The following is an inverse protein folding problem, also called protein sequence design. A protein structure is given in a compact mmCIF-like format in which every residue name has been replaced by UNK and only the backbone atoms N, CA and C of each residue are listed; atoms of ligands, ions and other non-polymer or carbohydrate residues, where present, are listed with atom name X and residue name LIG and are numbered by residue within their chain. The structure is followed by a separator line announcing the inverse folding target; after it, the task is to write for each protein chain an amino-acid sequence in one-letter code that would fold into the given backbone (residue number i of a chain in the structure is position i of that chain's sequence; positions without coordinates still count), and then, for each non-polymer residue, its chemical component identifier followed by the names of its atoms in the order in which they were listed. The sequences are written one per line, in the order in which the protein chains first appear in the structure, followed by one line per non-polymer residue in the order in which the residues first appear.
data_IF_368388181650
#
_entry.id   IF_368388181650
#
_cell.length_a   1.000
_cell.length_b   1.000
_cell.length_c   1.000
_cell.angle_alpha   90.00
_cell.angle_beta   90.00
_cell.angle_gamma   90.00
#
_symmetry.space_group_name_H-M   'P 1'
#
loop_
_entity.id
_entity.type
_entity.pdbx_description
1 polymer ?
#
# COMPACT_ATOMS: atom_id res chain seq x y z
N UNK A 1 -3.78 -48.62 57.04
CA UNK A 1 -3.65 -49.57 56.47
C UNK A 1 -2.25 -49.77 56.15
N UNK A 2 -2.16 -51.10 56.53
CA UNK A 2 -0.85 -51.98 56.54
C UNK A 2 0.09 -51.79 55.44
N UNK A 3 1.48 -51.85 55.40
CA UNK A 3 2.16 -51.58 54.35
C UNK A 3 2.82 -52.95 54.07
N UNK A 4 2.99 -53.18 52.70
CA UNK A 4 3.30 -54.45 52.34
C UNK A 4 4.40 -54.77 53.20
N UNK A 5 5.66 -54.17 53.71
CA UNK A 5 6.95 -54.47 54.72
C UNK A 5 6.07 -54.86 55.99
N UNK A 6 4.88 -54.68 56.69
CA UNK A 6 4.42 -54.89 57.75
C UNK A 6 3.40 -55.99 57.50
N UNK A 7 3.40 -56.19 56.50
CA UNK A 7 2.24 -57.55 56.24
C UNK A 7 3.78 -58.58 56.08
N UNK A 8 4.62 -58.52 55.58
CA UNK A 8 5.90 -59.22 55.45
C UNK A 8 6.56 -59.71 57.08
N UNK A 9 6.82 -58.80 57.68
CA UNK A 9 7.06 -59.05 59.12
C UNK A 9 6.37 -59.40 60.22
N UNK A 10 5.02 -59.56 59.60
CA UNK A 10 4.17 -60.22 61.25
C UNK A 10 4.61 -61.62 61.47
N UNK A 11 4.43 -61.23 63.24
CA UNK A 11 4.27 -62.57 63.40
C UNK A 11 3.10 -63.06 63.94
N UNK A 12 3.05 -64.50 64.45
CA UNK A 12 1.93 -64.91 65.10
C UNK A 12 2.31 -65.36 66.12
N UNK A 13 1.50 -65.50 67.40
CA UNK A 13 2.01 -66.22 68.67
C UNK A 13 1.69 -67.93 68.36
N UNK A 14 2.10 -68.65 68.94
CA UNK A 14 2.09 -70.28 68.53
C UNK A 14 0.64 -70.54 69.28
N UNK A 15 -0.28 -71.07 69.05
CA UNK A 15 -1.88 -71.20 70.18
C UNK A 15 -1.42 -72.67 70.81
N UNK A 16 -1.65 -72.96 71.77
CA UNK A 16 -1.31 -74.18 73.18
C UNK A 16 -2.21 -75.15 72.19
N UNK A 17 -3.71 -75.22 71.64
CA UNK A 17 -4.50 -75.88 71.29
C UNK A 17 -5.14 -75.82 70.16
N UNK A 18 -5.60 -76.57 69.26
CA UNK A 18 -6.57 -76.11 68.01
C UNK A 18 -5.75 -74.97 66.71
N UNK A 19 -4.69 -74.73 66.95
CA UNK A 19 -4.63 -73.13 65.81
C UNK A 19 -4.31 -73.26 64.97
N UNK A 20 -4.38 -72.79 64.10
CA UNK A 20 -3.62 -72.40 62.38
C UNK A 20 -2.39 -72.77 62.23
N UNK A 21 -1.97 -73.92 61.35
CA UNK A 21 -0.63 -74.15 60.37
C UNK A 21 0.32 -73.48 60.06
N UNK A 22 1.47 -73.12 60.76
CA UNK A 22 2.16 -71.83 60.48
C UNK A 22 2.22 -72.28 59.08
N UNK A 23 2.70 -73.00 58.21
CA UNK A 23 2.72 -73.28 56.97
C UNK A 23 2.44 -72.79 56.03
N UNK A 24 0.73 -73.18 56.49
CA UNK A 24 -0.31 -72.43 55.81
C UNK A 24 -0.55 -71.56 55.51
N UNK A 25 -0.15 -70.44 56.57
CA UNK A 25 -0.67 -69.04 56.99
C UNK A 25 0.94 -68.48 56.61
N UNK A 26 2.21 -68.75 56.64
CA UNK A 26 3.04 -68.21 56.00
C UNK A 26 2.77 -68.22 54.36
N UNK A 27 2.82 -69.38 53.69
CA UNK A 27 2.57 -69.21 52.19
C UNK A 27 1.00 -68.59 51.81
N UNK A 28 0.12 -68.19 52.56
CA UNK A 28 -1.25 -67.07 52.21
C UNK A 28 -0.79 -65.69 52.73
N UNK A 29 0.43 -65.37 53.66
CA UNK A 29 0.76 -64.28 53.72
C UNK A 29 1.75 -63.76 52.84
N UNK A 30 2.73 -64.99 52.09
CA UNK A 30 3.30 -64.46 50.95
C UNK A 30 2.78 -64.39 49.22
N UNK A 31 1.35 -64.44 49.40
CA UNK A 31 0.43 -64.71 48.46
C UNK A 31 0.12 -63.13 48.95
N UNK A 32 -0.57 -62.79 49.83
CA UNK A 32 -0.97 -61.83 49.76
C UNK A 32 0.17 -60.70 49.85
N UNK A 33 1.19 -60.79 50.29
CA UNK A 33 2.27 -59.86 49.97
C UNK A 33 2.52 -59.33 48.69
N UNK A 34 2.68 -60.47 47.78
CA UNK A 34 2.88 -60.26 46.03
C UNK A 34 1.82 -59.14 45.74
N UNK A 35 0.81 -59.75 45.77
CA UNK A 35 -0.96 -58.89 45.63
C UNK A 35 -0.59 -57.33 46.39
N UNK A 36 -0.58 -57.54 47.26
CA UNK A 36 -0.61 -55.99 47.80
C UNK A 36 1.00 -55.40 47.75
N UNK A 37 2.17 -55.64 47.21
CA UNK A 37 3.20 -55.01 46.85
C UNK A 37 2.67 -54.53 45.38
N UNK A 38 2.36 -55.90 44.91
CA UNK A 38 1.66 -55.00 42.81
C UNK A 38 0.58 -53.88 43.10
N UNK A 39 -0.33 -54.18 43.74
CA UNK A 39 -1.25 -53.30 44.06
C UNK A 39 -0.94 -51.44 44.55
N UNK A 40 0.29 -51.78 45.53
CA UNK A 40 0.65 -50.73 46.09
C UNK A 40 1.80 -50.13 44.52
N UNK A 41 2.45 -50.78 44.24
CA UNK A 41 3.24 -50.15 43.06
C UNK A 41 2.24 -49.89 41.72
N UNK A 42 1.26 -50.17 41.13
CA UNK A 42 0.46 -49.86 40.45
C UNK A 42 -0.06 -48.53 40.67
N UNK A 43 -0.94 -48.34 41.95
CA UNK A 43 -1.45 -47.00 42.74
C UNK A 43 -0.31 -46.11 42.57
N UNK A 44 1.14 -46.37 43.20
CA UNK A 44 1.94 -45.16 42.80
C UNK A 44 2.15 -44.94 41.58
N UNK A 45 2.45 -45.77 40.85
CA UNK A 45 2.56 -45.43 39.44
C UNK A 45 0.93 -44.62 38.37
N UNK A 46 0.09 -44.99 39.04
CA UNK A 46 -1.38 -44.29 38.40
C UNK A 46 -1.22 -42.98 38.91
N UNK A 47 -1.14 -42.56 40.16
CA UNK A 47 -0.75 -41.67 41.27
C UNK A 47 0.65 -40.45 40.37
N UNK A 48 1.24 -40.79 39.69
CA UNK A 48 2.22 -40.10 39.13
C UNK A 48 1.50 -39.78 38.09
N UNK A 49 1.08 -40.83 36.58
CA UNK A 49 0.24 -40.83 36.12
C UNK A 49 -0.78 -39.53 36.15
N UNK A 50 -1.34 -39.61 37.08
CA UNK A 50 -2.76 -38.59 37.62
C UNK A 50 -1.81 -36.90 37.89
N UNK A 51 -0.90 -37.01 38.41
CA UNK A 51 0.31 -35.73 38.48
C UNK A 51 0.27 -35.10 37.61
N UNK A 52 1.08 -35.75 36.34
CA UNK A 52 1.48 -35.74 34.97
C UNK A 52 0.65 -35.03 34.01
N UNK A 53 -0.90 -35.82 34.14
CA UNK A 53 -2.12 -35.24 33.33
C UNK A 53 -2.54 -33.89 34.15
N UNK A 54 -3.20 -33.90 35.89
CA UNK A 54 -2.97 -32.41 35.98
C UNK A 54 -2.18 -31.24 35.73
N UNK A 55 -0.98 -31.60 35.48
CA UNK A 55 0.33 -30.51 34.89
C UNK A 55 0.12 -30.15 34.26
N UNK A 56 -0.53 -31.01 32.91
CA UNK A 56 -0.41 -30.78 31.60
C UNK A 56 -1.73 -29.80 31.12
N UNK A 57 -3.06 -30.32 32.09
CA UNK A 57 -4.47 -29.65 31.91
C UNK A 57 -4.28 -27.95 32.52
N UNK A 58 -3.17 -27.85 33.20
CA UNK A 58 -3.16 -26.49 33.80
C UNK A 58 -2.12 -26.20 32.88
N UNK A 59 -1.05 -26.35 32.15
CA UNK A 59 -0.23 -26.05 30.65
C UNK A 59 -1.44 -25.72 29.87
N UNK A 60 -1.93 -26.59 28.99
CA UNK A 60 -3.56 -26.12 28.30
C UNK A 60 -4.05 -25.36 28.47
N UNK A 61 -4.95 -24.88 29.82
CA UNK A 61 -5.58 -23.94 30.37
C UNK A 61 -4.51 -22.68 30.65
N UNK A 62 -3.46 -22.70 30.61
CA UNK A 62 -2.66 -21.43 30.57
C UNK A 62 -2.47 -21.13 28.56
N UNK A 63 -1.79 -21.47 28.32
CA UNK A 63 -1.99 -21.62 26.72
C UNK A 63 -3.16 -20.91 25.88
N UNK A 64 -4.46 -21.96 25.83
CA UNK A 64 -5.70 -21.70 26.08
C UNK A 64 -6.15 -20.01 26.25
N UNK A 65 -5.39 -19.31 27.24
CA UNK A 65 -5.88 -18.40 27.95
C UNK A 65 -5.01 -17.12 27.14
N UNK A 66 -3.18 -17.90 27.14
CA UNK A 66 -2.46 -16.78 26.34
C UNK A 66 -3.28 -16.69 25.03
N UNK A 67 -3.19 -17.79 24.27
CA UNK A 67 -4.21 -17.63 23.23
C UNK A 67 -4.97 -16.85 22.77
N UNK A 68 -6.28 -16.57 23.81
CA UNK A 68 -7.83 -16.41 24.15
C UNK A 68 -7.69 -14.70 23.87
N UNK A 69 -6.11 -14.25 24.60
CA UNK A 69 -5.64 -13.01 25.20
C UNK A 69 -4.98 -12.47 23.54
N UNK A 70 -4.05 -13.22 23.23
CA UNK A 70 -3.47 -13.07 21.46
C UNK A 70 -4.56 -12.50 20.81
N UNK A 71 -5.50 -13.31 20.49
CA UNK A 71 -7.29 -13.14 19.99
C UNK A 71 -7.90 -11.98 19.76
N UNK A 72 -8.09 -11.91 21.00
CA UNK A 72 -9.05 -10.38 21.38
C UNK A 72 -7.63 -9.15 21.52
N UNK A 73 -6.41 -9.43 21.22
CA UNK A 73 -5.86 -8.44 20.87
C UNK A 73 -5.17 -8.24 19.54
N UNK A 74 -5.19 -9.01 18.85
CA UNK A 74 -4.95 -8.91 17.55
C UNK A 74 -6.41 -8.29 16.65
N UNK A 75 -7.53 -8.39 17.45
CA UNK A 75 -9.12 -8.63 17.08
C UNK A 75 -9.06 -7.11 17.09
N UNK A 76 -8.62 -6.29 18.27
CA UNK A 76 -8.75 -4.70 18.31
C UNK A 76 -7.82 -3.84 18.11
N UNK A 77 -6.77 -4.59 17.72
CA UNK A 77 -5.61 -4.54 16.71
C UNK A 77 -6.05 -4.08 15.17
N UNK A 78 -6.84 -5.12 15.04
CA UNK A 78 -7.45 -4.80 13.95
C UNK A 78 -8.67 -3.85 13.67
N UNK A 79 -9.74 -3.64 14.48
CA UNK A 79 -10.71 -2.86 14.36
C UNK A 79 -9.78 -1.51 14.93
N UNK A 80 -8.67 -1.65 15.38
CA UNK A 80 -8.14 0.38 15.59
C UNK A 80 -7.63 0.61 14.26
N UNK A 81 -6.97 -0.52 12.88
CA UNK A 81 -6.40 0.00 11.82
C UNK A 81 -7.27 0.42 11.10
N UNK A 82 -8.66 -0.74 11.08
CA UNK A 82 -9.51 -0.39 10.10
C UNK A 82 -10.46 1.20 10.43
N UNK A 83 -10.25 1.87 12.02
CA UNK A 83 -10.86 2.81 12.31
C UNK A 83 -9.58 4.14 12.06
N UNK A 84 -8.58 3.80 11.67
CA UNK A 84 -7.57 4.72 11.81
C UNK A 84 -7.30 4.94 10.13
N UNK A 85 -7.58 3.74 8.96
CA UNK A 85 -7.96 3.46 7.80
C UNK A 85 -9.35 4.60 7.26
N UNK A 86 -10.53 4.49 7.93
CA UNK A 86 -11.65 4.67 7.49
C UNK A 86 -11.44 6.50 8.01
N UNK A 87 -11.01 6.96 9.03
CA UNK A 87 -10.81 8.30 9.36
C UNK A 87 -9.50 8.94 8.41
N UNK A 88 -8.76 8.15 7.95
CA UNK A 88 -7.79 8.71 7.22
C UNK A 88 -8.55 9.22 5.89
N UNK A 89 -9.06 7.94 5.49
CA UNK A 89 -10.12 8.20 3.99
C UNK A 89 -10.88 9.21 4.33
N UNK A 90 -11.59 9.76 5.32
CA UNK A 90 -12.45 10.96 5.53
C UNK A 90 -11.81 12.36 5.23
N UNK A 91 -10.37 12.15 5.92
CA UNK A 91 -10.05 13.23 5.69
C UNK A 91 -8.84 13.46 4.47
N UNK A 92 -8.36 12.59 4.10
CA UNK A 92 -8.61 12.92 2.33
C UNK A 92 -9.79 13.12 1.32
N UNK A 93 -10.78 12.80 1.69
CA UNK A 93 -11.90 12.79 1.09
C UNK A 93 -11.87 13.99 1.17
N UNK A 94 -12.20 14.95 2.32
CA UNK A 94 -12.45 16.31 2.81
C UNK A 94 -11.37 17.59 2.21
N UNK A 95 -10.04 16.83 2.16
CA UNK A 95 -8.96 17.68 1.70
C UNK A 95 -9.74 17.93 0.62
N UNK A 96 -9.59 16.40 -0.01
CA UNK A 96 -9.95 16.92 -1.98
C UNK A 96 -10.94 17.67 -2.12
N UNK A 97 -12.10 17.46 -1.14
CA UNK A 97 -13.60 18.58 -1.39
C UNK A 97 -13.02 19.41 -1.18
N UNK A 98 -12.59 20.05 -0.62
CA UNK A 98 -11.76 21.74 -0.20
C UNK A 98 -11.19 21.88 -1.65
N UNK A 99 -10.40 21.44 -1.42
CA UNK A 99 -9.24 21.77 -2.60
C UNK A 99 -9.89 21.85 -4.05
N UNK A 100 -11.05 21.17 -4.30
CA UNK A 100 -12.06 21.05 -5.61
C UNK A 100 -12.47 22.29 -5.78
N UNK A 101 -13.45 22.47 -4.37
CA UNK A 101 -14.47 23.78 -4.37
C UNK A 101 -12.99 25.24 -4.64
N UNK A 102 -12.00 25.20 -3.95
CA UNK A 102 -11.34 26.39 -3.90
C UNK A 102 -10.96 26.24 -5.77
N UNK A 103 -10.52 25.49 -6.01
CA UNK A 103 -10.00 25.14 -7.41
C UNK A 103 -11.34 26.12 -8.49
N UNK A 104 -12.52 25.46 -8.53
CA UNK A 104 -13.68 25.48 -9.09
C UNK A 104 -13.78 27.00 -8.79
N UNK A 105 -13.73 27.67 -7.30
CA UNK A 105 -14.06 29.28 -7.33
C UNK A 105 -12.71 30.04 -7.54
N UNK A 106 -11.41 29.13 -8.09
CA UNK A 106 -10.93 30.74 -8.38
C UNK A 106 -10.60 30.53 -10.25
N UNK A 107 -11.01 29.03 -10.90
CA UNK A 107 -11.28 28.91 -11.89
C UNK A 107 -12.41 29.88 -12.07
N UNK A 108 -13.34 30.13 -11.92
CA UNK A 108 -14.90 30.84 -12.18
C UNK A 108 -14.63 32.34 -12.20
N UNK A 109 -14.02 32.90 -10.68
CA UNK A 109 -13.68 33.79 -10.61
C UNK A 109 -12.25 34.72 -11.66
N UNK A 110 -11.35 33.63 -12.27
CA UNK A 110 -10.71 33.72 -13.85
C UNK A 110 -11.50 34.25 -14.79
N UNK A 111 -11.50 33.24 -14.72
CA UNK A 111 -13.05 33.01 -16.19
C UNK A 111 -14.03 34.32 -16.24
N UNK A 112 -14.25 34.94 -15.27
CA UNK A 112 -15.19 35.83 -14.88
C UNK A 112 -14.30 37.29 -15.09
N UNK A 113 -13.12 37.15 -14.59
CA UNK A 113 -12.25 38.52 -15.35
C UNK A 113 -11.78 38.46 -16.43
N UNK A 114 -11.53 37.51 -17.30
CA UNK A 114 -11.14 37.01 -18.37
C UNK A 114 -12.23 37.46 -19.47
N UNK A 115 -13.49 36.91 -19.04
CA UNK A 115 -14.80 37.87 -19.79
C UNK A 115 -14.77 39.41 -20.04
N UNK A 116 -14.57 39.79 -18.78
CA UNK A 116 -14.76 41.17 -18.28
C UNK A 116 -14.13 41.55 -19.83
N UNK A 117 -12.48 41.42 -19.61
CA UNK A 117 -11.59 41.69 -20.04
C UNK A 117 -11.64 41.71 -21.84
N UNK A 118 -12.56 40.75 -22.29
CA UNK A 118 -12.36 40.59 -23.49
C UNK A 118 -13.91 41.65 -24.12
N UNK A 119 -14.29 41.39 -23.30
CA UNK A 119 -15.50 42.34 -23.59
C UNK A 119 -15.41 44.56 -23.39
N UNK A 120 -14.20 44.32 -22.31
CA UNK A 120 -13.48 45.29 -22.99
C UNK A 120 -12.52 45.87 -23.82
N UNK A 121 -12.23 45.05 -24.59
CA UNK A 121 -11.00 45.22 -25.86
C UNK A 121 -12.41 45.03 -27.01
N UNK A 122 -13.28 44.38 -26.75
CA UNK A 122 -13.99 44.20 -28.15
C UNK A 122 -15.03 45.56 -28.05
N UNK A 123 -15.26 46.09 -26.80
CA UNK A 123 -15.93 47.54 -26.99
C UNK A 123 -14.76 48.26 -27.04
N UNK A 124 -13.46 48.98 -26.89
CA UNK A 124 -12.49 49.64 -27.39
C UNK A 124 -12.30 49.80 -29.02
N UNK A 125 -12.25 47.83 -29.60
CA UNK A 125 -11.95 48.09 -31.33
C UNK A 125 -13.41 48.72 -31.69
N UNK A 126 -14.76 47.80 -30.93
CA UNK A 126 -15.40 48.68 -31.93
C UNK A 126 -15.46 50.64 -31.66
N UNK A 127 -15.49 51.22 -30.22
CA UNK A 127 -15.11 52.76 -30.41
C UNK A 127 -13.56 53.16 -31.62
N UNK A 128 -12.68 52.23 -31.20
CA UNK A 128 -11.81 52.39 -32.64
C UNK A 128 -12.10 52.38 -34.05
N UNK A 129 -12.75 50.98 -34.49
CA UNK A 129 -13.53 51.40 -35.81
C UNK A 129 -14.24 52.37 -35.85
N UNK A 130 -15.46 52.91 -34.77
CA UNK A 130 -15.96 54.10 -35.06
C UNK A 130 -15.36 55.45 -35.41
N UNK A 131 -14.13 56.05 -34.30
CA UNK A 131 -13.75 56.86 -34.82
C UNK A 131 -12.76 56.82 -35.94
N UNK A 132 -12.17 55.80 -36.32
CA UNK A 132 -11.82 55.73 -38.03
C UNK A 132 -12.37 56.24 -39.13
N UNK A 133 -13.55 55.35 -38.67
CA UNK A 133 -14.74 55.76 -40.03
C UNK A 133 -15.17 56.87 -39.87
N UNK A 134 -15.70 58.09 -38.84
CA UNK A 134 -15.15 59.11 -38.90
C UNK A 134 -14.35 60.25 -39.46
N UNK A 135 -12.95 59.78 -38.73
CA UNK A 135 -12.25 60.61 -39.83
C UNK A 135 -11.81 60.31 -41.37
N UNK A 136 -12.36 58.79 -41.86
CA UNK A 136 -12.40 58.54 -43.10
C UNK A 136 -13.44 59.50 -43.77
N UNK A 137 -14.45 59.51 -43.02
CA UNK A 137 -15.65 60.22 -43.63
C UNK A 137 -15.54 62.19 -43.76
N UNK A 138 -14.89 62.53 -42.78
CA UNK A 138 -14.44 64.01 -42.43
C UNK A 138 -13.28 64.19 -43.29
N UNK A 139 -12.91 63.09 -43.96
CA UNK A 139 -11.67 63.24 -44.94
C UNK A 139 -12.45 63.40 -46.45
N UNK A 140 -12.91 62.62 -46.55
CA UNK A 140 -14.02 62.29 -48.21
C UNK A 140 -14.71 63.36 -48.19
N UNK A 141 -15.27 64.05 -46.97
CA UNK A 141 -16.46 64.68 -47.01
C UNK A 141 -15.25 66.25 -47.73
N UNK A 142 -14.25 66.57 -47.52
CA UNK A 142 -13.15 67.35 -47.38
C UNK A 142 -12.47 67.39 -48.76
N UNK A 143 -12.05 66.31 -49.31
CA UNK A 143 -11.77 65.83 -50.38
C UNK A 143 -12.97 66.22 -51.69
N UNK A 144 -14.41 66.13 -51.13
CA UNK A 144 -15.50 66.09 -52.22
C UNK A 144 -15.68 68.00 -52.20
N UNK A 145 -15.03 68.67 -51.57
CA UNK A 145 -15.13 69.95 -51.18
C UNK A 145 -14.07 70.42 -51.72
N UNK A 146 -13.28 69.91 -52.59
CA UNK A 146 -12.02 70.62 -53.48
C UNK A 146 -12.86 70.50 -54.91
N UNK A 147 -12.86 71.71 -55.65
CA UNK A 147 -13.32 71.71 -57.23
C UNK A 147 -12.55 71.13 -58.02
N UNK A 148 -13.04 69.78 -58.76
CA UNK A 148 -13.06 68.79 -59.83
C UNK A 148 -12.12 70.39 -61.04
N UNK A 149 -10.39 70.13 -61.29
CA UNK A 149 -10.50 70.59 -61.88
C UNK A 149 -11.12 70.37 -62.94
N UNK A 150 -11.64 71.51 -63.89
CA UNK A 150 -12.21 71.65 -64.96
C UNK A 150 -11.37 70.76 -66.03
N UNK A 151 -11.97 69.79 -67.30
CA UNK A 151 -11.29 68.83 -67.89
C UNK A 151 -10.95 70.37 -69.45
N UNK A 152 -9.50 70.88 -69.35
CA UNK A 152 -9.44 71.48 -70.42
C UNK A 152 -7.73 71.16 -70.67
N UNK A 153 -7.24 71.91 -72.05
CA UNK A 153 -6.96 71.16 -73.54
C UNK A 153 -5.83 70.46 -73.45
N UNK A 154 -5.49 68.99 -73.99
CA UNK A 154 -4.43 68.88 -74.24
C UNK A 154 -4.05 69.61 -75.56
N UNK A 155 -2.86 70.36 -75.38
CA UNK A 155 -2.05 71.19 -76.59
C UNK A 155 -0.47 70.95 -76.69
N UNK A 156 0.49 70.22 -77.54
CA UNK A 156 1.13 69.69 -77.63
C UNK A 156 2.92 70.68 -77.43
N UNK A 157 3.45 70.02 -76.76
CA UNK A 157 4.65 70.46 -76.22
C UNK A 157 5.72 70.12 -77.28
N UNK A 158 6.21 70.63 -78.13
CA UNK A 158 7.52 70.59 -79.03
C UNK A 158 9.05 70.02 -77.69
N UNK A 159 9.70 69.43 -78.74
CA UNK A 159 11.28 69.09 -78.19
C UNK A 159 11.51 70.05 -78.45
N UNK A 160 12.62 70.79 -77.41
CA UNK A 160 13.72 70.85 -78.34
C UNK A 160 15.40 70.03 -77.14
N UNK A 161 16.24 69.20 -77.79
CA UNK A 161 17.49 69.28 -77.46
C UNK A 161 17.85 69.03 -75.92
N UNK A 162 18.55 68.01 -75.85
CA UNK A 162 20.07 67.29 -75.35
C UNK A 162 21.09 68.91 -74.94
N UNK A 163 21.37 68.19 -73.57
CA UNK A 163 22.83 68.95 -73.40
C UNK A 163 23.45 67.24 -72.47
N UNK A 164 24.41 66.87 -73.19
CA UNK A 164 25.33 65.78 -73.42
C UNK A 164 25.71 65.85 -71.64
N UNK A 165 25.55 64.64 -71.04
CA UNK A 165 26.87 63.41 -70.11
C UNK A 165 27.72 64.38 -69.35
N UNK A 166 28.30 63.54 -68.50
CA UNK A 166 28.07 62.12 -67.57
C UNK A 166 28.27 61.65 -66.34
N UNK A 167 27.79 60.76 -66.49
CA UNK A 167 28.39 59.78 -65.40
C UNK A 167 28.63 59.87 -64.02
N UNK A 168 27.24 59.76 -63.12
CA UNK A 168 28.08 58.64 -61.63
C UNK A 168 27.04 57.60 -61.66
N UNK A 169 27.63 56.10 -61.64
CA UNK A 169 27.01 54.89 -61.63
C UNK A 169 26.42 55.08 -60.09
N UNK A 170 25.49 54.16 -59.77
CA UNK A 170 25.42 54.05 -58.50
C UNK A 170 23.51 52.57 -59.44
N UNK A 171 23.72 51.98 -59.55
CA UNK A 171 22.48 50.94 -59.14
C UNK A 171 22.71 50.16 -57.77
N UNK A 172 21.26 50.45 -56.90
CA UNK A 172 20.95 49.22 -56.08
C UNK A 172 19.41 49.54 -56.30
N UNK A 173 18.99 49.32 -57.11
CA UNK A 173 17.55 48.35 -56.97
C UNK A 173 17.37 47.46 -56.38
N UNK A 174 16.10 47.36 -55.03
CA UNK A 174 15.50 46.55 -54.50
C UNK A 174 15.97 45.11 -55.20
N UNK A 175 14.88 43.89 -54.33
CA UNK A 175 14.55 43.36 -53.34
C UNK A 175 14.70 42.32 -53.23
N UNK A 176 13.85 41.44 -51.46
CA UNK A 176 13.59 40.54 -51.11
C UNK A 176 14.41 39.37 -50.82
N UNK A 177 14.77 38.90 -49.43
CA UNK A 177 14.52 37.49 -49.06
C UNK A 177 15.14 37.10 -47.81
N UNK A 178 13.81 36.61 -46.75
CA UNK A 178 14.22 36.02 -45.51
C UNK A 178 15.07 34.81 -46.07
N UNK A 179 16.07 33.72 -45.35
CA UNK A 179 15.59 32.52 -44.46
C UNK A 179 16.14 32.59 -43.36
N UNK A 180 15.23 31.39 -42.77
CA UNK A 180 15.34 30.66 -41.28
C UNK A 180 16.45 29.87 -41.40
N UNK A 181 16.80 29.74 -40.44
CA UNK A 181 17.84 28.43 -39.60
C UNK A 181 19.13 28.76 -39.53
N UNK A 182 20.34 28.43 -38.44
CA UNK A 182 21.35 27.53 -38.54
C UNK A 182 20.99 27.07 -37.14
N UNK A 183 21.04 25.53 -37.06
CA UNK A 183 21.00 24.63 -36.29
C UNK A 183 22.26 24.22 -35.53
N UNK A 184 23.13 23.76 -34.42
CA UNK A 184 24.13 23.12 -33.94
C UNK A 184 25.67 23.13 -34.70
N UNK A 185 25.99 23.77 -33.18
CA UNK A 185 27.48 22.64 -32.62
C UNK A 185 28.12 24.52 -31.36
N UNK A 186 27.93 24.09 -30.34
CA UNK A 186 29.33 23.25 -29.82
C UNK A 186 28.88 22.69 -28.16
N UNK A 187 28.82 21.17 -27.62
CA UNK A 187 29.12 21.12 -26.85
C UNK A 187 30.34 20.78 -26.12
N UNK A 188 31.13 21.18 -24.88
CA UNK A 188 31.57 20.76 -24.15
C UNK A 188 31.88 21.53 -23.15
N UNK A 189 31.67 20.98 -22.05
CA UNK A 189 32.83 20.81 -20.30
C UNK A 189 32.73 22.31 -19.44
N UNK A 190 31.42 22.73 -19.04
CA UNK A 190 32.26 22.69 -17.10
C UNK A 190 31.04 23.07 -15.81
N UNK A 191 31.46 22.07 -15.16
CA UNK A 191 30.55 22.10 -14.19
C UNK A 191 29.96 23.03 -13.79
N UNK A 192 28.63 23.07 -12.94
CA UNK A 192 28.48 23.81 -11.65
C UNK A 192 28.55 22.90 -10.18
N UNK A 193 29.36 23.85 -9.18
CA UNK A 193 29.72 23.53 -8.20
C UNK A 193 28.22 23.25 -7.15
N UNK A 194 28.37 22.22 -6.33
CA UNK A 194 27.73 21.84 -4.89
C UNK A 194 27.23 23.42 -4.26
N UNK A 195 25.93 23.31 -3.41
CA UNK A 195 25.01 24.09 -2.69
C UNK A 195 25.76 23.94 -1.69
N UNK A 196 26.27 25.26 -0.76
CA UNK A 196 26.33 24.46 0.91
C UNK A 196 25.33 24.18 1.76
N UNK A 197 24.90 23.58 2.93
CA UNK A 197 24.11 22.82 3.60
C UNK A 197 23.58 23.59 4.35
N UNK A 198 22.28 23.27 4.10
CA UNK A 198 21.42 23.82 5.39
C UNK A 198 20.75 23.03 6.70
N UNK A 199 20.80 23.03 7.52
CA UNK A 199 20.44 22.35 8.73
C UNK A 199 18.88 21.97 8.80
N UNK A 200 18.32 20.76 9.47
CA UNK A 200 17.28 20.71 10.05
C UNK A 200 15.69 20.73 9.07
N UNK A 201 15.56 19.11 8.97
CA UNK A 201 14.25 18.29 8.77
C UNK A 201 14.24 16.88 9.26
N UNK A 202 14.18 16.92 10.38
CA UNK A 202 13.86 15.26 11.38
C UNK A 202 13.01 14.78 10.62
N UNK A 203 13.57 13.49 9.59
CA UNK A 203 12.79 12.53 9.42
C UNK A 203 12.39 11.72 10.30
N UNK A 204 10.49 11.49 10.76
CA UNK A 204 10.03 10.48 11.79
C UNK A 204 10.02 9.13 10.51
N UNK A 205 10.44 7.96 10.68
CA UNK A 205 10.64 6.94 10.73
C UNK A 205 9.68 6.00 11.61
N UNK A 206 8.50 5.00 10.96
CA UNK A 206 7.47 4.38 11.56
C UNK A 206 8.66 3.21 11.90
N UNK A 207 8.85 2.98 13.06
CA UNK A 207 9.61 1.88 14.02
C UNK A 207 7.97 1.00 14.36
N UNK A 208 8.06 -0.11 13.15
CA UNK A 208 7.20 -1.35 14.00
C UNK A 208 8.23 -1.96 14.46
N UNK A 209 7.98 -2.60 15.92
CA UNK A 209 8.75 -3.65 16.55
C UNK A 209 9.15 -4.93 15.55
N UNK A 210 10.22 -5.12 15.90
CA UNK A 210 10.87 -5.77 15.57
C UNK A 210 10.35 -7.39 16.48
N UNK A 211 10.05 -8.62 15.83
CA UNK A 211 9.83 -10.31 16.59
C UNK A 211 10.59 -10.68 15.75
N UNK A 212 12.00 -10.93 16.41
CA UNK A 212 13.14 -11.45 15.84
C UNK A 212 12.52 -13.29 15.63
N UNK A 213 12.68 -13.43 14.51
CA UNK A 213 12.42 -14.90 13.86
C UNK A 213 13.86 -15.57 13.54
N UNK A 214 14.21 -16.94 14.33
CA UNK A 214 15.66 -17.26 13.78
C UNK A 214 16.11 -17.87 12.24
N UNK A 215 17.07 -17.12 11.94
CA UNK A 215 16.99 -17.65 10.20
C UNK A 215 17.32 -18.92 10.44
N UNK A 216 16.67 -20.04 8.84
CA UNK A 216 16.86 -21.36 8.90
C UNK A 216 18.03 -20.66 7.53
N UNK A 217 19.60 -21.09 7.31
CA UNK A 217 19.54 -21.10 6.04
C UNK A 217 18.89 -21.56 4.77
N UNK A 218 19.26 -20.54 3.60
CA UNK A 218 18.59 -20.90 2.38
C UNK A 218 19.46 -21.54 1.70
N UNK A 219 19.04 -22.64 0.74
CA UNK A 219 19.33 -22.96 -0.58
C UNK A 219 18.68 -23.03 -1.39
N UNK A 220 18.79 -22.22 -2.85
CA UNK A 220 18.39 -21.71 -3.80
C UNK A 220 17.82 -22.55 -4.96
N UNK A 221 16.20 -22.74 -4.70
CA UNK A 221 15.29 -23.79 -5.91
C UNK A 221 14.66 -22.25 -6.87
N UNK A 222 14.91 -22.82 -8.00
CA UNK A 222 15.02 -22.47 -9.12
C UNK A 222 13.58 -22.76 -9.69
N UNK A 223 12.79 -21.45 -10.26
CA UNK A 223 11.50 -21.13 -10.57
C UNK A 223 11.18 -22.03 -11.42
N UNK A 224 10.26 -22.98 -11.72
CA UNK A 224 9.61 -23.68 -13.07
C UNK A 224 7.74 -23.80 -12.81
N UNK A 225 7.22 -23.29 -13.32
CA UNK A 225 5.73 -23.24 -13.61
C UNK A 225 4.75 -24.64 -13.48
N UNK A 226 4.06 -24.52 -12.51
CA UNK A 226 3.09 -25.56 -13.07
C UNK A 226 2.54 -26.31 -12.07
N UNK A 227 0.91 -26.19 -11.40
CA UNK A 227 -0.65 -26.68 -11.00
C UNK A 227 -0.58 -26.31 -10.11
N UNK A 228 -1.68 -25.56 -9.81
CA UNK A 228 -2.05 -25.58 -8.49
C UNK A 228 -2.74 -26.72 -7.62
N UNK A 229 -1.54 -27.21 -6.57
CA UNK A 229 -2.24 -28.08 -5.66
C UNK A 229 -2.09 -27.45 -4.16
N UNK A 230 -3.42 -28.02 -3.75
CA UNK A 230 -4.01 -27.53 -2.78
C UNK A 230 -3.09 -28.46 -1.53
N UNK A 231 -2.90 -28.00 -0.02
CA UNK A 231 -1.82 -27.75 0.69
C UNK A 231 -2.14 -29.93 1.34
N UNK A 232 -1.55 -30.37 1.21
CA UNK A 232 -1.93 -31.94 2.06
C UNK A 232 -1.66 -31.98 3.55
N UNK A 233 -2.66 -31.75 4.39
CA UNK A 233 -3.04 -31.90 5.63
C UNK A 233 -1.63 -32.92 5.75
N UNK A 234 -0.94 -32.53 6.44
CA UNK A 234 0.64 -33.28 7.18
C UNK A 234 0.75 -32.99 8.45
N UNK A 235 -0.49 -33.39 9.48
CA UNK A 235 -0.58 -33.13 10.67
C UNK A 235 -1.11 -34.82 11.17
N UNK A 236 -0.43 -35.62 11.21
CA UNK A 236 -0.86 -36.97 11.03
C UNK A 236 -0.06 -36.69 13.00
N UNK A 237 -1.61 -36.15 13.43
CA UNK A 237 -1.37 -36.75 15.04
C UNK A 237 -2.50 -37.72 14.89
N UNK A 238 -2.05 -38.81 15.29
CA UNK A 238 -2.71 -40.16 15.92
C UNK A 238 -3.43 -40.19 17.42
N UNK A 239 -4.39 -39.83 17.32
CA UNK A 239 -5.17 -40.34 18.58
C UNK A 239 -5.80 -41.73 19.03
N UNK A 240 -4.91 -42.58 19.28
CA UNK A 240 -5.54 -43.73 20.04
C UNK A 240 -5.43 -44.99 18.38
N UNK A 241 -5.59 -46.26 18.84
CA UNK A 241 -5.52 -47.17 17.41
C UNK A 241 -7.10 -46.73 16.85
N UNK A 242 -8.22 -46.63 17.06
CA UNK A 242 -8.92 -46.17 16.41
C UNK A 242 -9.46 -45.34 15.74
N UNK A 243 -9.07 -43.70 15.54
CA UNK A 243 -9.17 -42.80 15.38
C UNK A 243 -8.02 -41.82 14.16
N UNK A 244 -8.44 -42.36 12.82
CA UNK A 244 -7.84 -41.83 11.81
C UNK A 244 -8.88 -40.81 11.19
N UNK A 245 -8.70 -39.38 11.71
CA UNK A 245 -9.21 -38.63 10.52
C UNK A 245 -8.85 -38.24 9.61
N UNK A 246 -7.89 -38.72 8.78
CA UNK A 246 -7.82 -39.39 7.32
C UNK A 246 -8.76 -39.64 6.42
N UNK A 247 -10.00 -40.54 6.60
CA UNK A 247 -10.95 -41.60 6.49
C UNK A 247 -12.55 -40.59 6.13
N UNK A 248 -12.13 -39.32 6.78
CA UNK A 248 -13.59 -39.34 6.66
C UNK A 248 -14.04 -37.71 5.97
N UNK A 249 -13.33 -37.58 4.52
CA UNK A 249 -13.44 -36.60 3.85
C UNK A 249 -14.76 -37.02 2.38
N UNK A 250 -15.69 -38.31 2.96
CA UNK A 250 -17.05 -38.50 2.10
C UNK A 250 -18.07 -37.92 2.47
N UNK A 251 -17.67 -36.18 2.08
CA UNK A 251 -19.28 -35.10 1.82
C UNK A 251 -19.73 -35.54 -0.05
N UNK A 252 -20.94 -35.79 0.05
CA UNK A 252 -21.68 -35.88 -1.12
C UNK A 252 -21.96 -34.54 -1.52
N UNK A 253 -21.17 -34.19 -2.85
CA UNK A 253 -21.22 -32.83 -3.40
C UNK A 253 -23.18 -33.12 -4.20
N UNK A 254 -23.46 -31.82 -3.74
CA UNK A 254 -25.31 -31.80 -3.89
C UNK A 254 -25.09 -31.40 -5.70
N UNK A 255 -25.04 -32.01 -6.62
CA UNK A 255 -25.43 -31.88 -7.85
C UNK A 255 -26.45 -30.90 -8.36
N UNK A 256 -25.83 -29.66 -8.81
CA UNK A 256 -26.64 -28.70 -9.49
C UNK A 256 -27.73 -29.71 -10.76
N UNK A 257 -29.21 -29.25 -10.17
CA UNK A 257 -30.07 -29.23 -11.47
C UNK A 257 -31.35 -28.17 -11.43
#
# INVERSE_FOLDING_TARGET
MMTPVQIKNRTFEKSSFGGYRPEDVDAFLDELYEDYDKLYRENSQLVKKMQVLVEKIEEYRSEESSIQTAFLSAQKAGDAIIREAQHKADLIMQDASIKAEKLVGSTQRELVRQSEALDKIQQEVGSFKQRLLSIYKEHIALISALPEPEKAPQAPVEEPKAVAVPAEEQPVETPVQQPVQTILKSAETQAPVAPPAVEAAEEIQPQAPAVTIPERKSAPVQRSTEEIRRPLSSFGMKFGEHYDMSADDDYPTLGNR
#
